data_IF_345084206471
#
_entry.id   IF_345084206471
#
_cell.length_a   1.000
_cell.length_b   1.000
_cell.length_c   1.000
_cell.angle_alpha   90.00
_cell.angle_beta   90.00
_cell.angle_gamma   90.00
#
_symmetry.space_group_name_H-M   'P 1'
#
loop_
_entity.id
_entity.type
_entity.pdbx_description
1 polymer ?
#
# COMPACT_ATOMS: atom_id res chain seq x y z
N UNK A 1 4.86 -20.83 -13.07
CA UNK A 1 4.11 -20.07 -14.58
C UNK A 1 5.04 -18.73 -13.95
N UNK A 2 5.46 -18.33 -15.27
CA UNK A 2 6.13 -16.97 -15.62
C UNK A 2 5.42 -15.88 -15.72
N UNK A 3 4.75 -15.53 -14.22
CA UNK A 3 4.23 -13.72 -14.24
C UNK A 3 5.49 -12.87 -14.11
N UNK A 4 5.25 -12.45 -15.75
CA UNK A 4 6.41 -11.13 -15.99
C UNK A 4 5.07 -10.33 -17.29
N UNK A 5 4.36 -10.25 -17.44
CA UNK A 5 3.84 -8.99 -18.45
C UNK A 5 4.84 -8.08 -18.63
N UNK A 6 5.48 -7.22 -19.25
CA UNK A 6 6.18 -6.50 -19.67
C UNK A 6 5.77 -4.81 -19.52
N UNK A 7 5.30 -4.68 -18.10
CA UNK A 7 4.87 -3.33 -18.28
C UNK A 7 6.31 -2.37 -18.00
N UNK A 8 7.41 -2.89 -18.58
CA UNK A 8 8.20 -1.94 -19.08
C UNK A 8 8.28 -0.77 -20.04
N UNK A 9 7.47 -1.07 -21.15
CA UNK A 9 7.95 0.09 -22.39
C UNK A 9 6.91 0.97 -21.81
N UNK A 10 5.68 0.85 -21.16
CA UNK A 10 4.84 1.98 -21.07
C UNK A 10 5.80 3.02 -19.81
N UNK A 11 6.35 2.23 -18.90
CA UNK A 11 6.84 3.57 -17.86
C UNK A 11 7.95 4.10 -18.60
N UNK A 12 8.83 3.42 -19.44
CA UNK A 12 9.79 3.90 -19.84
C UNK A 12 9.67 5.31 -21.03
N UNK A 13 8.24 4.70 -21.35
CA UNK A 13 7.47 5.85 -22.69
C UNK A 13 7.17 7.09 -21.50
N UNK A 14 6.76 7.06 -20.28
CA UNK A 14 6.44 8.41 -19.33
C UNK A 14 8.20 8.78 -19.03
N UNK A 15 8.95 8.17 -18.44
CA UNK A 15 10.20 8.39 -17.88
C UNK A 15 10.72 9.50 -19.42
N UNK A 16 10.53 8.79 -20.47
CA UNK A 16 10.88 9.92 -21.68
C UNK A 16 9.97 11.09 -22.00
N UNK A 17 9.05 11.00 -21.78
CA UNK A 17 8.12 12.34 -21.73
C UNK A 17 8.33 13.26 -20.34
N UNK A 18 9.30 12.54 -19.49
CA UNK A 18 9.77 13.43 -18.03
C UNK A 18 8.43 13.37 -16.97
N UNK A 19 7.56 12.28 -17.18
CA UNK A 19 6.70 11.62 -15.92
C UNK A 19 7.42 10.94 -15.12
N UNK A 20 7.37 10.61 -13.97
CA UNK A 20 8.01 10.29 -12.98
C UNK A 20 6.77 9.81 -12.32
N UNK A 21 6.67 8.58 -12.45
CA UNK A 21 5.29 7.96 -10.63
C UNK A 21 6.20 7.97 -9.53
N UNK A 22 5.42 7.98 -8.10
CA UNK A 22 6.00 7.38 -7.05
C UNK A 22 5.16 7.05 -6.20
N UNK A 23 5.52 6.28 -5.51
CA UNK A 23 4.74 5.05 -4.18
C UNK A 23 4.29 6.13 -3.38
N UNK A 24 3.33 6.40 -2.33
CA UNK A 24 3.17 7.13 -1.19
C UNK A 24 2.69 6.57 -0.62
N UNK A 25 3.31 5.86 1.25
CA UNK A 25 2.44 5.20 1.92
C UNK A 25 3.91 5.20 3.06
N UNK A 26 3.46 4.47 4.18
CA UNK A 26 3.97 4.47 4.98
C UNK A 26 5.39 3.44 5.16
N UNK A 27 5.50 2.62 3.89
CA UNK A 27 6.02 1.31 4.26
C UNK A 27 5.98 -0.09 5.29
N UNK A 28 5.01 0.73 6.16
CA UNK A 28 4.43 -0.13 7.21
C UNK A 28 3.42 -1.14 6.87
N UNK A 29 2.97 -2.03 6.70
CA UNK A 29 1.39 -2.97 6.77
C UNK A 29 0.80 -2.59 8.17
N UNK A 30 -0.58 -2.32 8.41
CA UNK A 30 -1.31 -2.34 9.36
C UNK A 30 -2.51 -3.72 8.94
N UNK A 31 -2.55 -4.37 9.95
CA UNK A 31 -3.33 -5.24 10.14
C UNK A 31 -5.00 -4.82 9.61
N UNK A 32 -6.04 -6.11 9.27
CA UNK A 32 -7.14 -4.83 9.92
C UNK A 32 -7.95 -5.16 11.05
N UNK A 33 -7.26 -6.70 12.29
CA UNK A 33 -7.50 -6.37 13.34
C UNK A 33 -6.58 -4.67 14.17
N UNK A 34 -5.42 -4.92 13.98
CA UNK A 34 -4.81 -3.84 14.72
C UNK A 34 -5.64 -2.46 14.11
N UNK A 35 -5.89 -2.45 12.64
CA UNK A 35 -6.38 -1.15 13.01
C UNK A 35 -8.21 -1.45 13.56
N UNK A 36 -8.49 -2.17 14.08
CA UNK A 36 -9.85 -2.06 14.60
C UNK A 36 -9.54 -1.98 16.28
N UNK A 37 -8.40 -2.63 16.51
CA UNK A 37 -7.84 -2.38 18.13
C UNK A 37 -7.59 -1.05 18.19
N UNK A 38 -6.81 0.03 17.57
CA UNK A 38 -6.83 1.11 17.31
C UNK A 38 -7.79 2.33 17.17
N UNK A 39 -8.82 1.58 15.92
CA UNK A 39 -10.12 2.61 17.02
C UNK A 39 -10.48 2.30 18.17
N UNK A 40 -10.88 1.21 18.32
CA UNK A 40 -11.39 0.92 19.90
C UNK A 40 -10.90 1.93 21.09
N UNK A 41 -9.14 1.50 21.05
CA UNK A 41 -8.50 2.89 21.66
C UNK A 41 -8.93 4.13 21.56
N UNK A 42 -9.30 4.99 20.55
CA UNK A 42 -9.10 6.06 20.01
C UNK A 42 -10.58 6.38 20.35
N UNK A 43 -11.32 5.70 20.23
CA UNK A 43 -13.64 6.03 20.16
C UNK A 43 -13.65 5.67 21.46
N UNK A 44 -12.90 5.06 22.56
CA UNK A 44 -12.98 4.25 23.36
C UNK A 44 -14.43 3.20 23.90
N UNK A 45 -15.06 2.76 22.62
CA UNK A 45 -16.20 2.08 22.47
C UNK A 45 -15.57 0.49 21.96
N UNK A 46 -16.39 -0.17 22.36
CA UNK A 46 -16.05 -1.80 21.63
C UNK A 46 -16.87 -1.91 20.21
N UNK A 47 -16.22 -2.27 19.44
CA UNK A 47 -16.37 -2.84 17.88
C UNK A 47 -16.78 -3.89 17.87
N UNK A 48 -17.74 -4.64 17.58
CA UNK A 48 -18.15 -6.05 17.34
C UNK A 48 -17.71 -6.35 15.68
N UNK A 49 -17.44 -7.44 15.58
CA UNK A 49 -16.43 -8.34 15.06
C UNK A 49 -16.83 -9.56 13.95
N UNK A 50 -17.72 -9.96 12.99
CA UNK A 50 -18.13 -10.94 12.82
C UNK A 50 -16.66 -11.79 11.41
N UNK A 51 -16.21 -12.34 11.74
CA UNK A 51 -15.14 -13.38 10.63
C UNK A 51 -16.20 -13.50 9.72
N UNK A 52 -15.34 -13.50 8.29
CA UNK A 52 -16.25 -13.95 7.18
C UNK A 52 -15.49 -14.26 6.06
N UNK A 53 -16.38 -15.02 4.94
CA UNK A 53 -14.73 -15.64 4.15
C UNK A 53 -14.56 -14.38 3.25
N UNK A 54 -12.86 -14.51 2.54
CA UNK A 54 -12.51 -13.65 1.76
C UNK A 54 -12.84 -13.14 1.09
N UNK A 55 -12.70 -11.87 0.55
CA UNK A 55 -13.58 -11.26 -0.67
C UNK A 55 -12.57 -11.46 -1.99
N UNK A 56 -13.12 -12.24 -2.62
CA UNK A 56 -12.84 -12.18 -4.01
C UNK A 56 -11.89 -11.29 -4.63
N UNK A 57 -11.13 -11.03 -5.36
CA UNK A 57 -9.93 -10.44 -5.14
C UNK A 57 -9.19 -9.60 -4.39
N UNK A 58 -9.32 -10.06 -3.02
CA UNK A 58 -8.25 -9.17 -2.40
C UNK A 58 -7.00 -10.18 -2.28
N UNK A 59 -5.73 -9.37 -2.14
CA UNK A 59 -4.31 -9.90 -2.19
C UNK A 59 -4.25 -9.90 -0.53
N UNK A 60 -3.15 -10.61 -0.19
CA UNK A 60 -3.08 -10.75 1.43
C UNK A 60 -2.71 -10.05 2.39
N UNK A 61 -1.18 -9.17 1.66
CA UNK A 61 -0.56 -8.01 1.91
C UNK A 61 -0.55 -7.23 1.04
N UNK A 62 -0.23 -6.18 0.47
CA UNK A 62 -0.05 -4.95 -0.17
C UNK A 62 -0.04 -4.12 0.56
N UNK A 63 1.07 -3.28 0.66
CA UNK A 63 1.89 -1.68 0.98
C UNK A 63 3.30 -1.15 0.28
N UNK A 64 3.11 -0.36 -0.02
CA UNK A 64 3.76 0.80 -0.56
C UNK A 64 5.32 0.72 -0.17
N UNK A 65 6.31 0.64 -1.37
CA UNK A 65 7.33 0.65 -1.41
C UNK A 65 7.69 2.52 -1.87
N UNK A 66 8.67 2.87 -0.39
CA UNK A 66 8.63 3.96 0.01
C UNK A 66 9.76 4.96 -0.68
N UNK A 67 10.76 4.12 -0.85
CA UNK A 67 12.26 4.03 -1.39
C UNK A 67 12.58 5.06 -2.19
N UNK A 68 11.60 5.14 -3.49
CA UNK A 68 11.94 6.16 -4.42
C UNK A 68 11.47 7.55 -3.53
N UNK A 69 10.85 7.49 -3.05
CA UNK A 69 9.42 9.14 -2.81
C UNK A 69 10.73 9.51 -1.76
N UNK A 70 12.01 8.55 -0.85
CA UNK A 70 12.40 9.49 0.10
C UNK A 70 13.48 9.92 -0.67
N UNK A 71 14.41 9.31 -1.62
CA UNK A 71 15.30 9.22 -2.07
C UNK A 71 15.61 10.78 -2.52
N UNK A 72 14.26 10.79 -3.74
CA UNK A 72 14.05 11.36 -4.97
C UNK A 72 13.26 12.86 -4.26
N UNK A 73 12.09 13.11 -3.27
CA UNK A 73 11.48 14.05 -2.94
C UNK A 73 11.21 14.25 -1.20
N UNK A 74 12.35 13.72 -0.70
CA UNK A 74 12.70 13.84 0.58
C UNK A 74 11.29 13.13 1.49
N UNK A 75 10.09 12.49 0.69
CA UNK A 75 9.17 12.53 1.87
C UNK A 75 9.08 11.24 2.39
N UNK A 76 9.06 11.81 3.79
CA UNK A 76 9.01 10.65 4.57
C UNK A 76 7.94 10.89 5.79
N UNK A 77 7.29 9.58 6.45
CA UNK A 77 6.55 9.35 7.37
C UNK A 77 6.28 8.95 8.34
N UNK A 78 7.45 9.39 9.36
CA UNK A 78 8.05 9.45 10.40
C UNK A 78 8.25 10.89 11.22
#
# INVERSE_FOLDING_TARGET
MPDSLPLAPFVNFLLFLGCIAYNLGTSSGTSVLEIVAAFEKASGKKIPIKLCPRRLGDATAVYASTEKAEKELGCNTR
#
